data_IF_808186515251
#
_entry.id   IF_808186515251
#
_cell.length_a   1.000
_cell.length_b   1.000
_cell.length_c   1.000
_cell.angle_alpha   90.00
_cell.angle_beta   90.00
_cell.angle_gamma   90.00
#
_symmetry.space_group_name_H-M   'P 1'
#
loop_
_entity.id
_entity.type
_entity.pdbx_description
1 polymer ?
#
# COMPACT_ATOMS: atom_id res chain seq x y z
N UNK A 1 5.45 1.82 -0.31
CA UNK A 1 4.48 2.41 -1.25
C UNK A 1 5.20 2.13 -2.43
N UNK A 2 4.59 2.40 -3.67
CA UNK A 2 4.82 1.65 -5.28
C UNK A 2 4.62 3.23 -5.99
N UNK A 3 5.00 4.54 -5.12
CA UNK A 3 4.90 5.42 -6.00
C UNK A 3 6.08 6.19 -7.15
N UNK A 4 5.59 6.38 -8.09
CA UNK A 4 6.64 6.77 -9.45
C UNK A 4 8.32 6.75 -8.87
N UNK A 5 8.48 7.48 -7.56
CA UNK A 5 10.45 7.69 -7.13
C UNK A 5 10.46 6.65 -6.15
N UNK A 6 9.80 5.71 -5.94
CA UNK A 6 10.51 4.20 -4.76
C UNK A 6 11.08 3.01 -6.31
N UNK A 7 12.11 2.68 -5.51
CA UNK A 7 12.77 1.70 -5.93
C UNK A 7 11.27 0.53 -7.27
N UNK A 8 10.58 0.52 -6.28
CA UNK A 8 9.23 -0.48 -7.35
C UNK A 8 8.42 0.79 -7.49
N UNK A 9 8.48 1.35 -9.08
CA UNK A 9 7.47 2.44 -8.86
C UNK A 9 6.37 1.88 -10.31
N UNK A 10 5.40 1.10 -9.32
CA UNK A 10 4.17 0.76 -9.88
C UNK A 10 2.88 1.78 -10.24
N UNK A 11 3.10 2.67 -9.12
CA UNK A 11 1.77 3.75 -9.61
C UNK A 11 1.15 4.22 -7.98
N UNK A 12 0.35 3.83 -8.09
CA UNK A 12 -0.85 4.36 -7.18
C UNK A 12 -0.95 2.77 -6.34
N UNK A 13 -0.19 2.83 -5.77
CA UNK A 13 -0.31 1.65 -4.38
C UNK A 13 0.56 1.32 -2.95
N UNK A 14 0.37 0.15 -2.37
CA UNK A 14 1.68 -0.10 -1.65
C UNK A 14 1.19 -1.34 -1.25
N UNK A 15 1.76 -2.35 -0.02
CA UNK A 15 1.86 -3.13 0.36
C UNK A 15 1.71 -3.30 1.87
N UNK A 16 1.17 -3.98 3.14
CA UNK A 16 1.45 -4.06 4.61
C UNK A 16 2.42 -5.74 4.71
N UNK A 17 2.82 -5.27 5.36
CA UNK A 17 3.09 -7.06 5.83
C UNK A 17 3.58 -7.05 6.88
N UNK A 18 3.17 -8.14 7.57
CA UNK A 18 2.20 -8.18 9.44
C UNK A 18 2.80 -9.48 9.62
N UNK A 19 3.64 -9.33 10.86
CA UNK A 19 3.88 -11.29 11.16
C UNK A 19 2.32 -11.65 12.00
N UNK A 20 1.65 -10.18 12.54
CA UNK A 20 0.20 -10.97 13.48
C UNK A 20 -0.68 -11.21 12.54
N UNK A 21 -1.31 -13.03 12.28
CA UNK A 21 -1.91 -13.39 11.73
C UNK A 21 -3.67 -12.77 11.78
N UNK A 22 -4.14 -12.20 13.08
CA UNK A 22 -4.96 -11.66 13.45
C UNK A 22 -5.71 -10.19 12.52
N UNK A 23 -4.30 -9.50 12.95
CA UNK A 23 -4.30 -8.01 12.05
C UNK A 23 -4.56 -8.26 10.42
N UNK A 24 -3.56 -9.03 10.33
CA UNK A 24 -3.43 -9.44 8.50
C UNK A 24 -4.86 -9.54 8.15
N UNK A 25 -5.60 -10.64 8.87
CA UNK A 25 -7.47 -11.08 8.71
C UNK A 25 -8.19 -9.81 8.25
N UNK A 26 -7.97 -9.02 9.70
CA UNK A 26 -8.46 -7.70 9.84
C UNK A 26 -8.40 -6.42 8.75
N UNK A 27 -7.07 -6.09 8.59
CA UNK A 27 -6.64 -5.46 7.48
C UNK A 27 -7.46 -5.62 5.69
N UNK A 28 -7.48 -7.27 6.07
CA UNK A 28 -7.39 -7.98 4.66
C UNK A 28 -9.48 -8.04 4.22
N UNK A 29 -10.12 -7.73 5.42
CA UNK A 29 -11.32 -7.14 5.22
C UNK A 29 -11.32 -5.99 4.91
N UNK A 30 -10.81 -4.99 5.87
CA UNK A 30 -10.65 -3.57 6.10
C UNK A 30 -10.65 -2.64 4.34
N UNK A 31 -9.76 -3.31 3.61
CA UNK A 31 -9.14 -3.17 2.26
C UNK A 31 -10.29 -3.16 0.83
N UNK A 32 -11.30 -3.54 1.84
CA UNK A 32 -12.25 -3.97 0.75
C UNK A 32 -13.85 -4.11 1.08
N UNK A 33 -13.60 -2.71 1.51
CA UNK A 33 -15.40 -2.39 2.33
C UNK A 33 -15.26 -3.37 3.27
N UNK A 34 -15.05 -3.80 4.29
CA UNK A 34 -14.74 -4.89 5.35
C UNK A 34 -15.65 -6.22 4.80
N UNK A 35 -15.48 -6.49 4.17
CA UNK A 35 -16.01 -7.70 3.10
C UNK A 35 -14.69 -9.13 3.27
N UNK A 36 -15.28 -10.12 3.24
CA UNK A 36 -14.48 -11.01 3.08
C UNK A 36 -14.21 -11.80 1.85
N UNK A 37 -12.79 -12.05 1.61
CA UNK A 37 -12.32 -12.55 0.01
C UNK A 37 -12.86 -13.40 -0.80
N UNK A 38 -13.91 -14.28 -0.46
CA UNK A 38 -14.68 -15.47 -0.96
C UNK A 38 -15.91 -15.01 -1.60
N UNK A 39 -16.85 -15.68 -1.75
CA UNK A 39 -17.71 -15.28 -2.80
C UNK A 39 -18.81 -14.91 -1.75
N UNK A 40 -19.83 -13.99 -1.63
CA UNK A 40 -20.53 -13.06 -0.62
C UNK A 40 -21.45 -14.17 -1.28
N UNK A 41 -21.74 -14.92 0.11
CA UNK A 41 -23.03 -15.77 0.68
C UNK A 41 -24.48 -14.72 1.25
N UNK A 42 -25.65 -15.02 1.02
CA UNK A 42 -26.19 -14.06 1.39
C UNK A 42 -26.59 -14.22 2.83
N UNK A 43 -25.67 -14.86 4.20
CA UNK A 43 -25.43 -14.89 4.84
C UNK A 43 -24.36 -13.79 5.34
N UNK A 44 -23.44 -13.71 4.49
CA UNK A 44 -22.06 -12.33 4.90
C UNK A 44 -22.88 -11.39 5.92
N UNK A 45 -22.62 -10.90 7.20
CA UNK A 45 -22.77 -9.71 7.59
C UNK A 45 -20.89 -8.96 7.53
N UNK A 46 -21.48 -7.57 7.09
CA UNK A 46 -20.33 -6.67 7.40
C UNK A 46 -20.19 -6.31 8.93
N UNK A 47 -19.09 -6.60 9.60
CA UNK A 47 -18.78 -6.63 11.17
C UNK A 47 -17.91 -5.18 11.35
N UNK A 48 -17.32 -4.57 10.02
CA UNK A 48 -16.54 -3.41 10.33
C UNK A 48 -16.66 -2.50 9.33
N UNK A 49 -16.46 -1.28 9.90
CA UNK A 49 -16.63 -0.33 8.12
C UNK A 49 -15.03 0.08 7.29
N UNK A 50 -15.04 -0.57 6.66
CA UNK A 50 -13.92 -0.79 5.58
C UNK A 50 -13.82 0.36 4.49
N UNK A 51 -12.80 0.28 3.29
CA UNK A 51 -12.02 1.57 2.53
C UNK A 51 -12.27 0.65 1.29
N UNK A 52 -12.36 0.81 0.27
CA UNK A 52 -11.61 0.26 -0.99
C UNK A 52 -10.41 1.21 -1.54
N UNK A 53 -9.25 0.01 -1.04
CA UNK A 53 -8.05 0.15 -0.95
C UNK A 53 -7.25 -0.88 -1.68
N UNK A 54 -8.39 -1.74 -2.14
CA UNK A 54 -7.86 -2.85 -3.40
C UNK A 54 -6.89 -2.49 -4.01
N UNK A 55 -5.68 -2.92 -4.42
CA UNK A 55 -5.03 -2.83 -5.84
C UNK A 55 -5.55 -3.49 -6.66
N UNK A 56 -5.59 -2.12 -8.26
CA UNK A 56 -5.67 -3.29 -8.97
C UNK A 56 -5.18 -3.69 -9.65
N UNK A 57 -5.82 -5.06 -10.38
CA UNK A 57 -5.47 -5.84 -10.81
C UNK A 57 -4.31 -6.50 -11.63
N UNK A 58 -4.14 -5.50 -12.57
CA UNK A 58 -3.34 -4.27 -13.51
C UNK A 58 -2.28 -4.32 -12.69
N UNK A 59 -2.26 -3.83 -11.68
CA UNK A 59 -1.08 -3.16 -11.27
C UNK A 59 -0.57 -4.59 -10.21
N UNK A 60 -1.36 -4.84 -9.42
CA UNK A 60 -0.88 -5.66 -8.71
C UNK A 60 0.30 -7.10 -9.79
N UNK A 61 -0.43 -7.42 -11.01
CA UNK A 61 0.56 -7.99 -12.09
C UNK A 61 2.05 -7.47 -12.85
N UNK A 62 1.83 -6.22 -13.19
CA UNK A 62 2.81 -5.32 -13.49
C UNK A 62 4.32 -5.27 -11.76
N UNK A 63 3.50 -4.98 -10.79
CA UNK A 63 3.84 -5.12 -9.21
C UNK A 63 4.65 -6.97 -9.12
N UNK A 64 4.11 -7.50 -9.06
CA UNK A 64 4.84 -9.01 -9.35
C UNK A 64 5.72 -9.07 -10.14
N UNK A 65 5.46 -8.91 -11.43
CA UNK A 65 6.44 -8.89 -12.59
C UNK A 65 8.07 -8.09 -12.29
N UNK A 66 7.71 -6.87 -11.78
CA UNK A 66 9.06 -5.87 -11.22
C UNK A 66 9.76 -6.65 -10.30
N UNK A 67 8.62 -7.38 -9.01
CA UNK A 67 9.45 -7.87 -8.13
C UNK A 67 10.88 -9.11 -8.29
N UNK A 68 10.07 -10.07 -8.75
CA UNK A 68 10.66 -11.26 -9.89
C UNK A 68 12.46 -10.65 -10.43
N UNK A 69 12.40 -9.56 -10.91
CA UNK A 69 13.75 -8.78 -11.33
C UNK A 69 14.28 -8.11 -10.79
N UNK A 70 13.79 -7.82 -9.43
CA UNK A 70 14.49 -6.72 -8.11
C UNK A 70 15.12 -7.76 -7.57
N UNK A 71 16.72 -6.52 -7.14
CA UNK A 71 17.55 -6.60 -6.76
C UNK A 71 17.97 -7.39 -5.53
N UNK A 72 18.66 -7.81 -4.90
CA UNK A 72 18.62 -8.25 -3.36
C UNK A 72 18.88 -6.82 -2.32
N UNK A 73 20.25 -5.99 -3.18
CA UNK A 73 20.24 -4.77 -2.41
C UNK A 73 20.43 -4.00 -3.34
N UNK A 74 19.42 -3.12 -3.95
CA UNK A 74 19.05 -1.61 -4.82
C UNK A 74 20.19 -0.92 -4.30
N UNK A 75 20.82 -0.45 -5.03
CA UNK A 75 21.49 1.40 -4.35
C UNK A 75 20.51 2.49 -4.01
N UNK A 76 20.52 3.02 -2.96
CA UNK A 76 19.80 3.80 -2.58
C UNK A 76 19.33 4.81 -3.57
N UNK A 77 17.80 5.05 -3.64
CA UNK A 77 17.84 5.92 -4.74
C UNK A 77 18.16 7.48 -4.02
N UNK A 78 18.65 8.53 -4.62
CA UNK A 78 18.98 9.86 -4.00
C UNK A 78 17.31 10.39 -4.31
N UNK A 79 17.16 10.87 -2.72
CA UNK A 79 15.79 11.75 -2.64
C UNK A 79 16.11 12.89 -2.83
N UNK A 80 16.02 13.83 -3.65
CA UNK A 80 16.44 14.67 -4.06
C UNK A 80 16.25 15.72 -3.31
N UNK A 81 17.19 16.26 -2.64
CA UNK A 81 17.82 17.03 -1.18
C UNK A 81 16.88 18.75 -1.28
N UNK A 82 16.93 19.12 -2.22
CA UNK A 82 15.82 20.18 -2.49
C UNK A 82 14.05 19.76 -1.85
N UNK A 83 14.31 19.08 -0.92
CA UNK A 83 12.82 18.10 -0.38
C UNK A 83 12.60 19.66 0.38
N UNK A 84 11.93 20.54 -0.23
CA UNK A 84 11.44 21.79 0.56
C UNK A 84 11.50 21.61 2.54
N UNK A 85 12.40 22.03 3.11
CA UNK A 85 11.80 21.97 4.64
C UNK A 85 10.77 22.69 4.84
N UNK A 86 10.00 21.02 5.35
CA UNK A 86 8.75 21.54 5.70
C UNK A 86 9.06 22.53 7.51
N UNK A 87 9.54 22.25 8.07
CA UNK A 87 9.42 23.46 9.30
C UNK A 87 10.01 24.81 8.74
N UNK A 88 10.15 24.72 7.85
CA UNK A 88 10.47 26.29 7.45
C UNK A 88 9.15 26.95 7.23
N UNK A 89 8.02 26.66 6.98
CA UNK A 89 6.90 27.07 6.36
C UNK A 89 6.30 27.94 7.74
N UNK A 90 5.50 29.30 7.60
CA UNK A 90 4.86 30.14 8.70
C UNK A 90 3.94 28.98 9.24
N UNK A 91 3.28 28.33 9.30
CA UNK A 91 2.46 27.83 9.87
C UNK A 91 3.02 26.84 11.04
N UNK A 92 4.21 26.18 11.22
CA UNK A 92 5.13 25.83 12.28
C UNK A 92 5.89 26.41 12.67
N UNK A 93 6.01 27.56 12.40
CA UNK A 93 6.43 28.87 13.39
C UNK A 93 5.67 29.79 14.78
N UNK A 94 4.76 28.89 15.00
CA UNK A 94 4.11 29.65 16.08
C UNK A 94 4.56 28.82 17.55
#
# INVERSE_FOLDING_TARGET
>A
SFSARKHLPVGSGGAILLDNEEEYKRLKRLRYNGRPETTYHDTDDITEIGFNMTLHPSLSLIAVEMMKTFPDNPPDKPTSMNGLDLTKFSVFND
#
